data_IF_370826557813
#
_entry.id   IF_370826557813
#
_cell.length_a   1.000
_cell.length_b   1.000
_cell.length_c   1.000
_cell.angle_alpha   90.00
_cell.angle_beta   90.00
_cell.angle_gamma   90.00
#
_symmetry.space_group_name_H-M   'P 1'
#
loop_
_entity.id
_entity.type
_entity.pdbx_description
1 polymer ?
#
# COMPACT_ATOMS: atom_id res chain seq x y z
N UNK A 1 8.44 6.78 19.18
CA UNK A 1 7.39 7.52 18.31
C UNK A 1 7.17 6.56 17.19
N UNK A 2 7.71 5.79 16.39
CA UNK A 2 6.98 5.22 15.06
C UNK A 2 5.84 3.91 15.83
N UNK A 3 6.36 3.25 16.59
CA UNK A 3 5.94 2.16 17.07
C UNK A 3 4.50 2.58 17.44
N UNK A 4 3.90 3.56 18.08
CA UNK A 4 2.86 4.51 18.52
C UNK A 4 2.83 5.54 17.95
N UNK A 5 2.43 5.35 16.92
CA UNK A 5 2.78 7.28 15.50
C UNK A 5 0.96 7.74 16.00
N UNK A 6 -0.02 6.80 16.62
CA UNK A 6 -1.13 7.45 17.24
C UNK A 6 -1.22 7.97 18.42
N UNK A 7 -0.44 8.01 19.45
CA UNK A 7 -0.15 8.48 20.82
C UNK A 7 -0.09 10.13 20.23
N UNK A 8 -0.82 11.21 21.41
CA UNK A 8 0.18 12.44 20.95
C UNK A 8 1.73 12.22 20.92
N UNK A 9 2.35 13.18 21.03
CA UNK A 9 4.14 13.07 20.88
C UNK A 9 4.38 14.63 20.70
N UNK A 10 3.92 15.54 21.70
CA UNK A 10 4.52 16.97 21.57
C UNK A 10 5.84 17.41 21.88
N UNK A 11 6.32 18.10 21.19
CA UNK A 11 7.72 18.68 21.18
C UNK A 11 8.58 18.23 22.93
N UNK A 12 7.51 19.17 23.58
CA UNK A 12 8.11 19.26 24.58
C UNK A 12 7.95 17.80 25.62
N UNK A 13 7.26 17.01 25.57
CA UNK A 13 7.34 15.33 25.98
C UNK A 13 8.46 15.03 25.48
N UNK A 14 8.84 14.63 24.00
CA UNK A 14 9.99 14.34 23.61
C UNK A 14 11.74 15.08 24.05
N UNK A 15 10.98 16.19 24.38
CA UNK A 15 12.47 16.98 25.08
C UNK A 15 12.70 16.42 26.15
N UNK A 16 11.72 16.59 27.21
CA UNK A 16 11.78 16.59 28.51
C UNK A 16 12.43 14.63 28.87
N UNK A 17 11.92 13.80 27.76
CA UNK A 17 12.21 12.36 27.55
C UNK A 17 14.01 12.54 27.19
N UNK A 18 14.44 13.20 26.53
CA UNK A 18 15.46 13.55 25.78
C UNK A 18 16.34 14.04 26.59
N UNK A 19 16.35 14.98 28.12
CA UNK A 19 17.21 15.55 29.29
C UNK A 19 17.11 17.22 27.86
N UNK A 20 16.57 17.75 26.97
CA UNK A 20 17.19 18.67 26.40
C UNK A 20 15.88 19.88 26.33
N UNK A 21 16.42 20.84 25.95
CA UNK A 21 14.79 21.78 25.35
C UNK A 21 14.41 21.27 24.19
N UNK A 22 12.94 22.26 24.33
CA UNK A 22 12.23 22.13 22.91
C UNK A 22 12.66 22.23 21.51
N UNK A 23 13.48 23.68 21.70
CA UNK A 23 14.03 24.03 20.91
C UNK A 23 15.27 23.37 20.47
N UNK A 24 16.19 22.70 21.23
CA UNK A 24 17.29 22.06 20.68
C UNK A 24 17.23 20.65 20.11
N UNK A 25 15.84 19.96 21.05
CA UNK A 25 15.30 18.84 20.40
C UNK A 25 14.86 19.04 18.81
N UNK A 26 14.00 19.57 18.75
CA UNK A 26 13.40 20.14 17.33
C UNK A 26 14.27 20.52 16.16
N UNK A 27 15.64 20.94 16.57
CA UNK A 27 16.73 21.66 15.90
C UNK A 27 17.32 20.31 15.33
N UNK A 28 18.18 19.63 16.37
CA UNK A 28 18.34 17.95 16.37
C UNK A 28 17.79 16.95 15.74
N UNK A 29 16.74 17.00 16.09
CA UNK A 29 15.59 16.25 15.56
C UNK A 29 15.89 16.27 13.97
N UNK A 30 15.26 17.71 13.45
CA UNK A 30 15.63 17.97 12.20
C UNK A 30 16.89 17.93 11.16
N UNK A 31 18.21 17.86 11.86
CA UNK A 31 19.11 17.47 11.41
C UNK A 31 19.24 16.16 11.28
N UNK A 32 18.89 15.22 12.02
CA UNK A 32 19.05 13.79 11.77
C UNK A 32 18.47 13.37 11.14
N UNK A 33 16.65 13.69 11.02
CA UNK A 33 15.75 12.96 10.45
C UNK A 33 15.39 13.68 8.93
N UNK A 34 15.73 15.40 8.85
CA UNK A 34 15.64 15.82 7.41
C UNK A 34 14.25 16.78 7.83
N UNK A 35 13.54 16.51 8.65
CA UNK A 35 12.50 16.91 8.56
C UNK A 35 12.38 17.31 10.22
N UNK A 36 11.02 18.36 10.50
CA UNK A 36 10.63 18.45 11.77
C UNK A 36 9.82 17.40 12.52
N UNK A 37 9.93 17.32 13.67
CA UNK A 37 9.47 16.43 14.49
C UNK A 37 7.59 15.63 14.04
N UNK A 38 6.95 17.01 14.08
CA UNK A 38 5.28 17.28 13.72
C UNK A 38 5.36 16.80 12.41
N UNK A 39 6.46 17.19 10.88
CA UNK A 39 5.51 16.86 10.03
C UNK A 39 6.43 15.05 9.96
N UNK A 40 7.44 14.79 10.36
CA UNK A 40 7.83 13.12 10.65
C UNK A 40 6.53 12.49 11.35
N UNK A 41 6.15 12.56 12.50
CA UNK A 41 4.92 12.03 12.93
C UNK A 41 3.26 11.85 11.84
N UNK A 42 3.38 12.83 11.12
CA UNK A 42 2.25 12.77 10.44
C UNK A 42 2.32 11.92 9.21
N UNK A 43 3.56 11.99 8.63
CA UNK A 43 4.11 10.50 7.25
C UNK A 43 3.94 9.77 8.22
N UNK A 44 4.41 9.41 9.55
CA UNK A 44 4.53 7.91 10.18
C UNK A 44 2.99 7.59 10.44
N UNK A 45 1.81 8.53 10.94
CA UNK A 45 0.33 8.12 10.91
C UNK A 45 -0.20 7.77 9.42
N UNK A 46 -0.05 8.42 8.56
CA UNK A 46 -0.28 8.21 7.01
C UNK A 46 0.27 6.85 6.59
N UNK A 47 1.41 6.17 6.90
CA UNK A 47 2.27 4.89 6.50
C UNK A 47 0.99 4.24 7.11
N UNK A 48 1.22 4.15 8.29
CA UNK A 48 0.13 3.36 9.22
C UNK A 48 -1.33 2.95 9.11
N UNK A 49 -1.66 4.76 8.39
CA UNK A 49 -3.03 4.42 7.62
C UNK A 49 -3.07 3.24 6.60
N UNK A 50 -2.21 3.92 5.68
CA UNK A 50 -1.91 2.89 4.30
C UNK A 50 -2.11 1.53 4.56
N UNK A 51 -1.36 1.27 5.57
CA UNK A 51 -1.28 -0.16 6.13
C UNK A 51 -2.74 -0.78 6.17
N UNK A 52 -3.72 -0.20 7.45
CA UNK A 52 -4.89 -0.35 7.54
C UNK A 52 -5.42 -0.86 6.53
N UNK A 53 -5.52 0.07 5.58
CA UNK A 53 -6.35 0.48 4.23
C UNK A 53 -6.22 -0.88 3.30
N UNK A 54 -5.03 -1.12 3.11
CA UNK A 54 -4.59 -2.19 2.17
C UNK A 54 -5.16 -3.64 3.19
N UNK A 55 -4.72 -3.98 4.43
CA UNK A 55 -5.18 -5.12 5.28
C UNK A 55 -6.53 -5.16 6.12
N UNK A 56 -7.08 -4.15 5.94
CA UNK A 56 -8.47 -4.33 7.01
C UNK A 56 -9.63 -3.81 6.14
N UNK A 57 -10.81 -4.24 6.06
CA UNK A 57 -11.96 -3.52 5.90
C UNK A 57 -12.45 -2.62 6.92
N UNK A 58 -12.17 -2.07 7.81
CA UNK A 58 -12.06 -1.08 8.42
C UNK A 58 -12.90 0.70 8.08
N UNK A 59 -13.35 0.72 8.81
CA UNK A 59 -14.28 2.23 7.72
C UNK A 59 -12.74 3.41 8.14
N UNK A 60 -12.77 4.17 6.86
CA UNK A 60 -11.67 5.18 6.77
C UNK A 60 -11.68 6.14 8.13
N UNK A 61 -13.27 6.46 8.61
CA UNK A 61 -13.50 6.86 9.42
C UNK A 61 -12.62 6.24 11.17
N UNK A 62 -12.70 5.14 10.83
CA UNK A 62 -12.25 4.53 12.13
C UNK A 62 -10.74 4.17 12.12
N UNK A 63 -9.90 3.79 10.70
CA UNK A 63 -8.52 3.68 10.38
C UNK A 63 -8.29 5.53 10.74
N UNK A 64 -9.05 6.48 10.29
CA UNK A 64 -8.44 7.67 10.79
C UNK A 64 -7.98 8.12 12.11
N UNK A 65 -9.24 7.43 12.90
CA UNK A 65 -9.30 8.06 14.61
C UNK A 65 -7.83 6.75 15.49
N UNK A 66 -8.23 5.47 14.72
CA UNK A 66 -6.97 4.61 14.94
C UNK A 66 -5.56 4.98 15.14
N UNK A 67 -5.24 5.79 13.88
CA UNK A 67 -4.07 6.55 13.37
C UNK A 67 -4.03 7.91 14.03
N UNK A 68 -4.81 7.99 15.32
CA UNK A 68 -4.37 9.55 15.79
C UNK A 68 -4.78 10.63 15.02
N UNK A 69 -5.66 10.89 14.32
CA UNK A 69 -6.25 11.93 13.49
C UNK A 69 -7.35 12.65 14.42
N UNK A 70 -7.79 13.94 14.74
CA UNK A 70 -8.92 14.08 15.57
C UNK A 70 -9.80 14.94 14.09
N UNK A 71 -9.91 15.16 12.75
CA UNK A 71 -10.18 15.28 11.89
C UNK A 71 -10.36 14.18 10.62
N UNK A 72 -11.38 13.87 10.10
CA UNK A 72 -10.90 13.63 8.66
C UNK A 72 -11.04 14.33 7.51
N UNK A 73 -11.39 15.47 7.81
CA UNK A 73 -10.95 16.81 6.37
C UNK A 73 -9.44 16.60 6.80
N UNK A 74 -9.00 16.82 7.59
CA UNK A 74 -7.62 17.61 8.02
C UNK A 74 -6.37 15.81 7.77
N UNK A 75 -7.52 14.52 8.17
CA UNK A 75 -6.64 13.54 7.51
C UNK A 75 -6.27 13.06 6.07
N UNK A 76 -7.78 13.21 5.79
CA UNK A 76 -7.91 13.51 4.05
C UNK A 76 -6.82 14.30 3.23
N UNK A 77 -6.89 15.33 3.55
CA UNK A 77 -6.07 15.99 2.74
C UNK A 77 -4.54 15.86 2.72
N UNK A 78 -3.67 15.53 3.93
CA UNK A 78 -2.57 15.32 4.54
C UNK A 78 -2.30 14.05 3.96
N UNK A 79 -3.53 13.16 3.73
CA UNK A 79 -2.88 11.35 3.03
C UNK A 79 -2.88 12.29 1.69
N UNK A 80 -3.73 12.48 1.08
CA UNK A 80 -3.42 12.96 0.03
C UNK A 80 -2.23 13.32 -0.45
N UNK A 81 -2.10 14.70 0.17
CA UNK A 81 -0.78 15.87 0.55
C UNK A 81 0.79 14.67 -0.08
N UNK A 82 0.89 13.47 0.81
CA UNK A 82 1.65 12.32 1.25
C UNK A 82 2.01 11.22 0.06
N UNK A 83 0.29 10.78 0.11
CA UNK A 83 0.80 9.50 -0.92
C UNK A 83 0.35 9.88 -2.75
N UNK A 84 -0.29 10.69 -2.84
CA UNK A 84 -0.78 11.26 -3.95
C UNK A 84 -2.15 10.93 -4.49
N UNK A 85 -2.97 10.26 -3.64
CA UNK A 85 -4.52 9.69 -3.67
C UNK A 85 -4.87 9.65 -2.53
N UNK A 86 -6.13 10.03 -2.68
CA UNK A 86 -7.28 9.87 -1.37
C UNK A 86 -7.06 8.48 -0.39
N UNK A 87 -7.76 8.55 0.74
CA UNK A 87 -7.56 7.02 1.23
C UNK A 87 -8.43 5.97 0.53
N UNK A 88 -10.05 6.28 -0.18
CA UNK A 88 -11.04 5.34 -0.84
C UNK A 88 -10.19 5.31 -2.17
N UNK A 89 -9.76 6.20 -2.66
CA UNK A 89 -8.93 5.59 -4.12
C UNK A 89 -8.39 4.46 -4.11
N UNK A 90 -7.11 5.10 -2.60
CA UNK A 90 -6.06 3.72 -2.33
C UNK A 90 -6.99 2.45 -1.91
N UNK A 91 -7.67 2.49 -1.53
CA UNK A 91 -8.87 1.16 -1.05
C UNK A 91 -9.26 0.85 -2.50
N UNK A 92 -9.62 1.31 -3.35
CA UNK A 92 -9.94 0.77 -4.49
C UNK A 92 -9.17 0.54 -5.59
N UNK A 93 -8.06 0.68 -5.61
CA UNK A 93 -7.09 0.21 -6.24
C UNK A 93 -6.51 -1.02 -5.85
N UNK A 94 -6.25 -1.27 -4.36
CA UNK A 94 -5.87 -2.01 -3.84
C UNK A 94 -6.84 -3.78 -4.00
N UNK A 95 -8.11 -3.35 -3.58
CA UNK A 95 -9.27 -3.89 -3.77
C UNK A 95 -9.17 -4.62 -5.22
N UNK A 96 -9.10 -3.57 -6.25
CA UNK A 96 -9.12 -4.25 -7.87
C UNK A 96 -7.84 -5.06 -8.02
N UNK A 97 -6.71 -4.88 -7.56
CA UNK A 97 -5.02 -5.21 -7.38
C UNK A 97 -5.53 -6.63 -7.20
N UNK A 98 -5.99 -6.66 -5.66
CA UNK A 98 -5.94 -7.91 -4.84
C UNK A 98 -7.28 -9.05 -5.69
N UNK A 99 -7.77 -8.90 -6.82
CA UNK A 99 -8.48 -9.30 -7.81
C UNK A 99 -8.29 -9.50 -8.77
N UNK A 100 -7.27 -8.93 -9.34
CA UNK A 100 -6.81 -8.66 -10.74
C UNK A 100 -6.09 -10.47 -10.63
N UNK A 101 -6.76 -11.30 -11.69
CA UNK A 101 -5.90 -12.55 -12.21
C UNK A 101 -4.68 -12.82 -11.97
N UNK A 102 -4.00 -13.59 -11.44
CA UNK A 102 -2.07 -13.27 -11.33
C UNK A 102 -1.71 -13.51 -12.78
N UNK A 103 -0.83 -12.88 -13.17
CA UNK A 103 -0.25 -12.73 -14.58
C UNK A 103 -0.48 -14.38 -14.80
N UNK A 104 -1.22 -14.37 -16.09
CA UNK A 104 -1.34 -16.19 -16.50
C UNK A 104 0.67 -16.31 -17.03
N UNK A 105 1.16 -17.40 -17.05
CA UNK A 105 2.34 -17.82 -17.83
C UNK A 105 1.99 -17.90 -19.38
N UNK A 106 2.53 -17.18 -20.04
CA UNK A 106 2.57 -17.06 -21.65
C UNK A 106 2.33 -18.19 -22.45
N UNK A 107 2.64 -19.64 -21.77
CA UNK A 107 3.31 -21.05 -22.20
C UNK A 107 0.80 -21.42 -21.57
N UNK A 108 0.36 -20.71 -20.73
CA UNK A 108 -1.49 -20.96 -20.20
C UNK A 108 -1.77 -20.52 -21.35
N UNK A 109 -1.41 -19.02 -21.61
CA UNK A 109 -2.23 -18.46 -22.63
C UNK A 109 -2.06 -19.02 -24.25
N UNK A 110 -0.83 -19.53 -24.32
CA UNK A 110 -0.64 -20.48 -25.65
C UNK A 110 -1.42 -21.93 -25.94
N UNK A 111 -1.40 -22.33 -24.95
CA UNK A 111 -1.93 -23.26 -24.68
C UNK A 111 -3.68 -23.30 -24.80
N UNK A 112 -4.30 -22.52 -24.26
CA UNK A 112 -5.77 -22.01 -24.39
C UNK A 112 -6.16 -21.64 -25.71
N UNK A 113 -5.56 -21.03 -26.19
CA UNK A 113 -5.45 -20.40 -27.82
C UNK A 113 -5.02 -21.50 -28.51
N UNK A 114 -4.54 -22.46 -28.38
CA UNK A 114 -4.21 -23.91 -29.36
C UNK A 114 -5.40 -24.21 -30.31
N UNK A 115 -5.25 -23.47 -31.69
CA UNK A 115 -6.36 -24.33 -32.45
C UNK A 115 -6.62 -26.09 -32.42
N UNK A 116 -7.62 -26.14 -32.30
CA UNK A 116 -8.08 -27.96 -32.73
C UNK A 116 -7.47 -28.17 -33.71
N UNK A 117 -6.53 -29.16 -33.27
CA UNK A 117 -5.71 -29.98 -34.49
C UNK A 117 -6.54 -31.04 -34.76
N UNK A 118 -8.04 -31.47 -34.28
CA UNK A 118 -8.79 -32.38 -34.26
C UNK A 118 -9.52 -32.98 -35.62
N UNK A 119 -8.93 -31.42 -36.67
CA UNK A 119 -9.33 -31.52 -38.02
C UNK A 119 -7.90 -31.79 -39.14
N UNK A 120 -6.56 -31.67 -38.80
CA UNK A 120 -5.45 -31.52 -39.29
C UNK A 120 -4.29 -32.61 -39.57
N UNK A 121 -4.65 -34.01 -38.91
CA UNK A 121 -4.26 -35.18 -39.09
C UNK A 121 -5.11 -36.01 -40.06
N UNK A 122 -5.44 -36.13 -41.37
CA UNK A 122 -5.66 -37.25 -42.14
C UNK A 122 -4.85 -38.61 -41.71
N UNK A 123 -4.29 -39.33 -40.73
CA UNK A 123 -3.82 -40.47 -40.86
C UNK A 123 -3.85 -41.26 -42.25
N UNK A 124 -3.50 -40.86 -43.43
CA UNK A 124 -3.54 -41.09 -44.74
C UNK A 124 -2.07 -41.32 -44.95
N UNK A 125 -1.53 -42.51 -44.39
CA UNK A 125 -0.19 -42.90 -44.72
C UNK A 125 0.10 -44.89 -43.66
N UNK A 126 -1.30 -45.67 -43.63
CA UNK A 126 -0.87 -47.01 -43.91
C UNK A 126 -2.30 -47.63 -44.64
N UNK A 127 -1.66 -47.51 -46.19
CA UNK A 127 -2.44 -48.64 -47.07
C UNK A 127 -0.74 -48.88 -47.74
N UNK A 128 -0.26 -49.39 -47.21
CA UNK A 128 1.04 -50.24 -48.01
C UNK A 128 0.37 -51.35 -48.42
N UNK A 129 0.28 -51.98 -49.40
CA UNK A 129 0.78 -53.17 -50.24
C UNK A 129 0.18 -54.48 -49.18
N UNK A 130 -1.24 -54.88 -49.95
CA UNK A 130 -1.73 -56.43 -50.06
C UNK A 130 -1.80 -56.18 -51.47
N UNK A 131 -0.47 -57.22 -52.41
CA UNK A 131 -0.91 -57.30 -53.54
C UNK A 131 -1.61 -58.75 -53.30
#
# INVERSE_FOLDING_TARGET
>A
MDAASHEEWPVRRLARVSGVSPAHFARSFKDAFGVPPHRYLLTRRIERASALLRETDHPITDIAFETGWNSLGTFGRTFRDVTGESPSELRARERTAAHAPAPVPACILRAAHRPDLRIAVSEKRRRGETG
#
